data_IF_643207516401
#
_entry.id   IF_643207516401
#
_cell.length_a   1.000
_cell.length_b   1.000
_cell.length_c   1.000
_cell.angle_alpha   90.00
_cell.angle_beta   90.00
_cell.angle_gamma   90.00
#
_symmetry.space_group_name_H-M   'P 1'
#
loop_
_entity.id
_entity.type
_entity.pdbx_description
1 polymer ?
#
# COMPACT_ATOMS: atom_id res chain seq x y z
N UNK A 1 11.51 -3.96 17.13
CA UNK A 1 10.89 -3.80 16.22
C UNK A 1 11.99 -3.67 15.00
N UNK A 2 11.57 -4.12 13.85
CA UNK A 2 11.73 -3.78 12.67
C UNK A 2 10.42 -3.72 11.86
N UNK A 3 10.30 -2.36 10.63
CA UNK A 3 9.38 -2.87 10.07
C UNK A 3 9.60 -2.22 8.48
N UNK A 4 9.50 -2.97 7.35
CA UNK A 4 9.43 -2.74 6.35
C UNK A 4 8.40 -1.82 5.74
N UNK A 5 9.00 -0.15 4.92
CA UNK A 5 8.05 0.55 4.26
C UNK A 5 8.26 0.58 3.07
N UNK A 6 6.91 0.36 2.59
CA UNK A 6 6.89 0.68 0.97
C UNK A 6 5.77 0.94 0.35
N UNK A 7 6.08 2.19 -0.91
CA UNK A 7 5.21 2.88 -1.22
C UNK A 7 4.57 2.73 -2.62
N UNK A 8 3.94 3.27 -3.33
CA UNK A 8 3.79 3.33 -4.63
C UNK A 8 4.68 2.64 -5.83
N UNK A 9 4.35 1.09 -5.23
CA UNK A 9 4.70 0.31 -6.37
C UNK A 9 4.20 -0.08 -7.95
N UNK A 10 2.90 0.67 -8.14
CA UNK A 10 2.35 0.88 -9.44
C UNK A 10 2.10 -0.25 -10.18
N UNK A 11 2.44 -1.70 -9.80
CA UNK A 11 2.32 -2.74 -10.60
C UNK A 11 1.37 -2.15 -12.08
N UNK A 12 2.03 -2.53 -12.88
CA UNK A 12 1.42 -2.13 -14.41
C UNK A 12 1.79 -0.52 -14.98
N UNK A 13 2.93 0.09 -14.26
CA UNK A 13 3.19 1.22 -14.44
C UNK A 13 3.69 1.24 -15.72
N UNK A 14 3.52 2.52 -16.34
CA UNK A 14 4.24 2.69 -18.09
C UNK A 14 3.56 2.41 -19.20
N UNK A 15 2.19 2.18 -19.02
CA UNK A 15 1.02 0.86 -19.66
C UNK A 15 1.92 -0.35 -19.97
N UNK A 16 2.14 -1.05 -18.57
CA UNK A 16 2.45 -2.28 -18.32
C UNK A 16 3.95 -2.28 -19.09
N UNK A 17 4.76 -1.64 -19.07
CA UNK A 17 5.89 -1.27 -19.41
C UNK A 17 6.76 -2.82 -19.18
N UNK A 18 7.05 -3.63 -19.88
CA UNK A 18 7.87 -5.20 -19.65
C UNK A 18 9.04 -4.82 -18.94
N UNK A 19 10.08 -3.51 -20.05
CA UNK A 19 11.22 -3.66 -19.25
C UNK A 19 11.42 -2.93 -17.68
N UNK A 20 10.93 -2.05 -17.71
CA UNK A 20 10.28 -1.35 -16.87
C UNK A 20 10.17 -2.20 -15.29
N UNK A 21 8.60 -3.27 -15.51
CA UNK A 21 8.59 -4.15 -14.48
C UNK A 21 9.56 -5.59 -14.53
N UNK A 22 11.00 -5.69 -15.32
CA UNK A 22 11.46 -6.60 -14.81
C UNK A 22 12.68 -6.33 -14.75
N UNK A 23 12.86 -4.88 -14.22
CA UNK A 23 13.86 -4.22 -13.56
C UNK A 23 13.23 -4.12 -12.31
N UNK A 24 11.99 -3.79 -11.86
CA UNK A 24 11.46 -3.81 -10.48
C UNK A 24 11.30 -5.32 -10.01
N UNK A 25 10.96 -6.40 -11.10
CA UNK A 25 10.95 -7.69 -10.43
C UNK A 25 12.75 -8.01 -9.77
N UNK A 26 13.57 -8.02 -10.13
CA UNK A 26 15.04 -7.99 -9.93
C UNK A 26 14.75 -7.05 -8.84
N UNK A 27 14.45 -6.04 -8.15
CA UNK A 27 14.41 -5.24 -7.28
C UNK A 27 13.81 -6.46 -5.80
N UNK A 28 12.99 -6.45 -6.45
CA UNK A 28 12.26 -7.30 -4.62
C UNK A 28 13.04 -8.23 -4.67
N UNK A 29 13.68 -9.73 -6.04
CA UNK A 29 14.36 -10.57 -5.77
C UNK A 29 15.58 -10.74 -5.50
N UNK A 30 16.32 -9.82 -5.76
CA UNK A 30 17.94 -9.42 -5.68
C UNK A 30 18.20 -8.55 -4.79
N UNK A 31 17.53 -8.09 -4.09
CA UNK A 31 17.78 -6.32 -2.88
C UNK A 31 16.69 -6.58 -1.94
N UNK A 32 15.05 -6.21 -2.06
CA UNK A 32 14.90 -6.31 -1.20
C UNK A 32 13.73 -7.45 0.02
N UNK A 33 14.08 -9.00 -0.23
CA UNK A 33 13.75 -9.71 0.20
C UNK A 33 14.91 -10.57 0.52
N UNK A 34 15.98 -10.61 -0.21
CA UNK A 34 16.99 -10.75 0.62
C UNK A 34 17.65 -9.93 1.89
N UNK A 35 17.21 -8.31 1.72
CA UNK A 35 17.22 -7.15 2.83
C UNK A 35 16.36 -7.95 4.09
N UNK A 36 15.45 -8.08 3.46
CA UNK A 36 14.48 -8.68 4.61
C UNK A 36 14.76 -9.40 5.83
N UNK A 37 15.34 -11.11 4.84
CA UNK A 37 15.93 -11.99 5.54
C UNK A 37 16.42 -11.68 6.04
N UNK A 38 18.14 -11.06 5.97
CA UNK A 38 19.24 -10.72 6.53
C UNK A 38 19.03 -10.15 7.88
N UNK A 39 17.83 -9.38 7.87
CA UNK A 39 17.61 -8.17 8.54
C UNK A 39 16.35 -8.74 9.76
N UNK A 40 16.15 -10.02 9.51
CA UNK A 40 15.01 -10.49 9.91
C UNK A 40 13.53 -9.20 10.07
N UNK A 41 13.26 -8.75 9.34
CA UNK A 41 11.89 -7.86 9.28
C UNK A 41 10.68 -9.20 8.96
N UNK A 42 9.83 -8.72 10.22
CA UNK A 42 8.77 -9.84 9.90
C UNK A 42 7.27 -9.05 9.29
N UNK A 43 7.77 -7.62 9.32
CA UNK A 43 6.37 -6.76 9.14
C UNK A 43 6.76 -5.72 8.00
N UNK A 44 5.69 -5.31 6.85
CA UNK A 44 6.08 -4.69 6.04
C UNK A 44 4.45 -4.39 6.01
N UNK A 45 4.78 -2.70 6.04
CA UNK A 45 3.36 -1.85 5.74
C UNK A 45 3.60 -1.30 4.29
N UNK A 46 2.77 -1.49 3.06
CA UNK A 46 2.81 -0.82 2.28
C UNK A 46 1.60 0.77 2.04
N UNK A 47 2.19 1.78 1.63
CA UNK A 47 1.65 2.68 2.24
C UNK A 47 0.65 3.19 0.92
N UNK A 48 0.25 2.29 0.20
CA UNK A 48 -0.64 2.52 -1.53
C UNK A 48 -0.30 2.58 -2.30
N UNK A 49 -1.42 2.96 -3.39
CA UNK A 49 -1.18 2.62 -4.90
C UNK A 49 -0.27 1.78 -5.33
N UNK A 50 -0.66 0.76 -4.98
CA UNK A 50 -0.28 -0.84 -5.41
C UNK A 50 0.04 -1.55 -6.95
N UNK A 51 -1.55 -0.78 -7.50
CA UNK A 51 -1.37 -1.09 -8.89
C UNK A 51 -1.47 -0.02 -9.22
N UNK A 52 -0.87 0.51 -10.71
CA UNK A 52 -0.98 2.05 -11.63
C UNK A 52 -2.53 2.21 -11.73
N UNK A 53 -3.34 1.64 -12.27
CA UNK A 53 -4.37 2.03 -12.66
C UNK A 53 -5.52 1.63 -12.10
N UNK A 54 -7.10 2.61 -11.76
CA UNK A 54 -7.58 2.72 -11.04
C UNK A 54 -9.14 1.27 -11.52
N UNK A 55 -9.43 1.41 -12.71
CA UNK A 55 -10.58 0.66 -13.12
C UNK A 55 -10.40 -1.04 -13.45
N UNK A 56 -8.64 -1.27 -14.07
CA UNK A 56 -7.93 -2.60 -14.33
C UNK A 56 -7.07 -2.76 -14.30
N UNK A 57 -6.67 -3.99 -14.15
CA UNK A 57 -5.05 -4.30 -14.12
C UNK A 57 -5.05 -5.47 -15.31
N UNK A 58 -3.79 -5.58 -16.26
CA UNK A 58 -3.56 -6.50 -16.65
C UNK A 58 -2.85 -7.79 -16.36
N UNK A 59 -3.51 -9.09 -16.82
CA UNK A 59 -3.19 -10.07 -16.15
C UNK A 59 -1.78 -10.38 -16.22
N UNK A 60 -0.68 -9.46 -17.08
CA UNK A 60 0.69 -9.99 -16.85
C UNK A 60 1.42 -9.33 -15.81
N UNK A 61 0.57 -7.88 -14.91
CA UNK A 61 1.32 -7.05 -14.24
C UNK A 61 0.34 -7.74 -12.91
N UNK A 62 -0.73 -8.22 -13.11
CA UNK A 62 -1.19 -9.27 -12.12
C UNK A 62 -0.54 -10.01 -11.40
N UNK A 63 -0.40 -11.15 -12.69
CA UNK A 63 0.76 -12.31 -12.47
C UNK A 63 1.79 -11.65 -11.18
N UNK A 64 2.50 -10.64 -12.14
CA UNK A 64 3.81 -10.01 -11.24
C UNK A 64 3.92 -9.37 -10.07
N UNK A 65 2.53 -8.82 -9.59
CA UNK A 65 2.35 -8.11 -8.21
C UNK A 65 2.24 -9.56 -7.09
N UNK A 66 1.96 -10.44 -7.56
CA UNK A 66 1.32 -12.25 -7.31
C UNK A 66 3.00 -12.69 -7.17
N UNK A 67 3.57 -12.62 -7.83
CA UNK A 67 5.06 -13.66 -7.53
C UNK A 67 6.29 -12.98 -7.16
N UNK A 68 5.88 -11.31 -7.23
CA UNK A 68 7.20 -10.55 -7.08
C UNK A 68 6.85 -10.23 -5.87
N UNK A 69 5.77 -9.83 -5.11
CA UNK A 69 5.34 -9.53 -3.65
C UNK A 69 4.26 -10.13 -2.87
N UNK A 70 3.28 -10.30 -3.35
CA UNK A 70 2.13 -11.10 -2.28
C UNK A 70 3.32 -12.52 -2.06
N UNK A 71 3.13 -13.88 -3.11
CA UNK A 71 3.86 -14.44 -2.70
C UNK A 71 4.42 -15.18 -1.93
N UNK A 72 6.23 -14.10 -1.94
CA UNK A 72 7.47 -14.13 -1.28
C UNK A 72 6.64 -13.44 0.16
N UNK A 73 5.53 -12.85 0.44
CA UNK A 73 4.98 -11.74 1.81
C UNK A 73 4.59 -13.63 2.12
N UNK A 74 4.12 -14.13 1.90
CA UNK A 74 2.78 -15.20 2.31
C UNK A 74 3.87 -16.24 2.72
N UNK A 75 4.75 -16.92 1.70
CA UNK A 75 5.60 -17.69 1.90
C UNK A 75 6.50 -17.24 2.80
N UNK A 76 6.81 -16.56 4.07
CA UNK A 76 7.53 -15.97 4.83
C UNK A 76 6.97 -15.93 6.31
N UNK A 77 5.86 -16.13 6.11
CA UNK A 77 4.53 -16.10 7.12
C UNK A 77 4.79 -14.42 7.65
N UNK A 78 5.01 -13.73 6.55
CA UNK A 78 5.17 -12.08 7.04
C UNK A 78 3.74 -11.39 7.45
N UNK A 79 3.47 -10.78 8.51
CA UNK A 79 2.24 -9.61 8.89
C UNK A 79 2.82 -8.25 7.21
N UNK A 80 1.91 -8.52 6.66
CA UNK A 80 1.45 -7.50 5.47
C UNK A 80 0.10 -6.45 5.76
N UNK A 81 0.15 -5.00 5.89
CA UNK A 81 -0.47 -4.34 6.00
C UNK A 81 -0.67 -3.36 5.10
N UNK A 82 -1.80 -3.20 4.33
CA UNK A 82 -1.75 -2.69 3.17
C UNK A 82 -3.10 -1.66 3.14
N UNK A 83 -2.31 -0.08 2.65
CA UNK A 83 -3.10 0.80 2.61
C UNK A 83 -3.95 1.20 1.39
N UNK A 84 -4.89 1.15 1.08
CA UNK A 84 -5.30 2.21 -0.17
C UNK A 84 -5.01 3.09 -0.36
N UNK A 85 -4.28 2.98 -1.22
CA UNK A 85 -4.11 4.50 -2.26
C UNK A 85 -5.25 4.80 -3.29
N UNK A 86 -5.26 6.71 -4.30
CA UNK A 86 -5.96 6.86 -4.84
C UNK A 86 -5.92 6.34 -6.18
N UNK A 87 -4.62 5.29 -6.55
CA UNK A 87 -4.60 4.69 -7.75
C UNK A 87 -5.34 3.59 -7.74
N UNK A 88 -5.59 2.33 -6.26
CA UNK A 88 -6.34 1.06 -5.75
C UNK A 88 -7.36 1.38 -6.03
N UNK A 89 -8.32 2.13 -5.79
CA UNK A 89 -9.65 2.70 -5.81
C UNK A 89 -10.61 2.67 -7.40
N UNK A 90 -11.64 2.15 -7.25
CA UNK A 90 -12.21 2.16 -8.65
C UNK A 90 -13.07 3.62 -8.74
N UNK A 91 -13.65 3.71 -7.90
CA UNK A 91 -14.49 5.08 -7.63
C UNK A 91 -13.44 6.27 -7.24
N UNK A 92 -13.30 7.88 -7.54
CA UNK A 92 -12.40 8.93 -7.24
C UNK A 92 -12.84 9.36 -5.85
N UNK A 93 -14.03 8.57 -5.35
CA UNK A 93 -14.67 9.48 -4.01
C UNK A 93 -15.72 7.86 -3.31
N UNK A 94 -14.57 6.91 -3.41
CA UNK A 94 -14.83 6.05 -2.64
C UNK A 94 -14.16 4.68 -2.74
N UNK A 95 -14.10 4.25 -1.43
CA UNK A 95 -12.78 2.51 -1.10
C UNK A 95 -13.31 1.36 -1.63
N UNK A 96 -14.70 1.38 -1.27
CA UNK A 96 -15.67 0.34 -1.27
C UNK A 96 -15.19 -0.33 -2.38
N UNK A 97 -14.86 -0.49 -3.49
CA UNK A 97 -14.64 -1.53 -4.53
C UNK A 97 -13.10 -0.69 -5.21
N UNK A 98 -12.13 -1.44 -4.47
CA UNK A 98 -10.48 -1.23 -4.70
C UNK A 98 -10.03 -2.48 -5.12
N UNK A 99 -8.83 -2.08 -5.40
CA UNK A 99 -7.88 -3.38 -5.94
C UNK A 99 -7.15 -4.54 -5.63
N UNK A 100 -6.88 -4.26 -4.23
CA UNK A 100 -6.49 -5.89 -3.17
C UNK A 100 -7.86 -6.35 -2.47
N UNK A 101 -8.88 -5.36 -2.64
CA UNK A 101 -10.21 -6.43 -2.64
C UNK A 101 -10.57 -7.61 -3.24
N UNK A 102 -10.65 -6.99 -4.45
CA UNK A 102 -10.88 -7.77 -5.72
C UNK A 102 -10.32 -8.46 -6.22
N UNK A 103 -8.95 -8.51 -5.86
CA UNK A 103 -7.79 -9.79 -6.58
C UNK A 103 -7.56 -10.31 -5.25
N UNK A 104 -7.78 -10.19 -4.33
CA UNK A 104 -6.86 -11.14 -3.18
C UNK A 104 -7.71 -11.14 -1.96
N UNK A 105 -9.22 -10.60 -1.61
CA UNK A 105 -10.33 -10.38 -1.02
C UNK A 105 -10.61 -12.20 -0.53
N UNK A 106 -10.88 -12.75 -1.78
CA UNK A 106 -11.34 -13.96 -1.32
C UNK A 106 -10.12 -15.29 -1.13
N UNK A 107 -9.16 -14.79 -1.50
CA UNK A 107 -7.64 -15.60 -1.91
C UNK A 107 -7.24 -16.34 -0.41
N UNK A 108 -6.34 -16.85 -0.69
CA UNK A 108 -5.73 -17.80 0.78
C UNK A 108 -4.81 -16.89 1.56
N UNK A 109 -4.72 -15.65 0.53
CA UNK A 109 -3.50 -14.49 1.33
C UNK A 109 -3.50 -13.77 2.56
N UNK A 110 -3.07 -13.88 3.49
CA UNK A 110 -3.39 -12.54 4.95
C UNK A 110 -3.16 -11.44 4.40
N UNK A 111 -3.75 -10.66 3.80
CA UNK A 111 -3.66 -9.14 3.63
C UNK A 111 -4.27 -8.74 4.73
N UNK A 112 -3.53 -7.45 5.31
CA UNK A 112 -4.96 -6.89 6.62
C UNK A 112 -4.66 -5.62 5.55
N UNK A 113 -5.97 -5.59 4.42
CA UNK A 113 -6.52 -4.61 3.99
C UNK A 113 -6.99 -2.96 5.28
N UNK A 114 -6.04 -1.89 4.72
CA UNK A 114 -6.24 -0.66 5.41
C UNK A 114 -7.51 0.20 4.56
N UNK A 115 -8.31 0.33 4.50
CA UNK A 115 -9.90 0.14 4.06
C UNK A 115 -10.27 1.69 4.31
N UNK A 116 -9.95 1.94 5.79
CA UNK A 116 -10.69 3.47 6.84
C UNK A 116 -9.63 2.94 7.55
N UNK A 117 -9.86 4.45 8.44
CA UNK A 117 -8.74 4.55 9.44
C UNK A 117 -9.23 3.66 10.71
N UNK A 118 -7.71 2.70 10.67
CA UNK A 118 -7.18 1.68 11.24
C UNK A 118 -5.99 2.04 12.53
N UNK A 119 -6.71 1.80 13.74
CA UNK A 119 -5.33 1.74 15.01
C UNK A 119 -4.45 0.47 14.38
N UNK A 120 -3.21 0.33 14.97
CA UNK A 120 -2.97 -0.73 14.70
C UNK A 120 -1.35 -0.98 15.56
N UNK A 121 -1.07 -1.83 16.72
CA UNK A 121 0.01 -2.14 17.34
C UNK A 121 0.76 -2.68 17.08
N UNK A 122 2.25 -2.55 16.65
CA UNK A 122 3.50 -3.44 16.49
C UNK A 122 4.64 -2.90 17.62
N UNK A 123 4.31 -4.62 18.04
CA UNK A 123 5.62 -4.37 19.66
C UNK A 123 5.03 -3.15 20.35
N UNK A 124 4.20 -2.72 21.05
CA UNK A 124 3.68 -2.02 21.52
C UNK A 124 3.95 -0.39 21.34
N UNK A 125 4.30 -0.02 19.71
CA UNK A 125 3.91 1.22 18.81
C UNK A 125 2.59 0.77 18.33
N UNK A 126 2.04 2.41 18.83
CA UNK A 126 0.79 2.18 18.28
C UNK A 126 0.83 2.90 17.01
N UNK A 127 0.21 2.77 15.71
CA UNK A 127 -0.05 3.67 14.57
C UNK A 127 -1.00 3.66 13.94
N UNK A 128 -1.46 4.90 14.12
CA UNK A 128 -2.91 5.17 13.05
C UNK A 128 -2.66 5.13 11.47
N UNK A 129 -3.06 4.67 11.25
CA UNK A 129 -3.50 3.80 9.69
C UNK A 129 -3.86 4.54 8.58
N UNK A 130 -4.01 5.94 7.95
CA UNK A 130 -5.01 6.39 7.70
C UNK A 130 -4.83 6.13 5.68
N UNK A 131 -5.82 5.18 5.47
CA UNK A 131 -5.87 5.21 3.69
C UNK A 131 -5.94 6.41 2.68
N UNK A 132 -6.15 6.12 1.66
CA UNK A 132 -6.60 7.82 0.56
C UNK A 132 -8.17 8.38 1.08
N UNK A 133 -7.97 9.55 1.50
CA UNK A 133 -8.88 10.34 1.91
C UNK A 133 -10.01 10.91 0.89
N UNK A 134 -10.76 10.67 0.69
CA UNK A 134 -11.54 11.27 -0.20
C UNK A 134 -13.69 11.52 0.58
N UNK A 135 -14.78 11.95 -0.34
CA UNK A 135 -15.68 12.15 0.09
C UNK A 135 -16.05 11.37 1.21
N UNK A 136 -16.18 9.87 0.75
CA UNK A 136 -16.96 8.88 1.95
C UNK A 136 -16.42 8.76 3.06
N UNK A 137 -15.00 8.74 3.15
CA UNK A 137 -14.58 8.38 4.62
C UNK A 137 -13.66 9.96 5.22
N UNK A 138 -14.69 11.17 4.81
CA UNK A 138 -13.59 12.42 4.94
C UNK A 138 -14.07 12.55 6.75
N UNK A 139 -15.20 12.49 6.69
CA UNK A 139 -15.70 12.11 8.50
C UNK A 139 -15.33 11.57 9.12
N UNK A 140 -15.04 10.62 8.99
CA UNK A 140 -13.96 9.48 9.73
C UNK A 140 -12.65 9.52 9.74
N UNK A 141 -12.04 9.85 8.52
CA UNK A 141 -10.36 10.09 9.02
C UNK A 141 -10.30 11.37 9.42
N UNK A 142 -11.29 12.37 9.45
CA UNK A 142 -11.29 13.37 10.38
C UNK A 142 -11.45 13.13 12.01
N UNK A 143 -12.46 12.51 12.10
CA UNK A 143 -12.66 12.21 13.54
C UNK A 143 -11.71 11.31 13.87
N UNK A 144 -11.06 10.46 13.34
CA UNK A 144 -9.73 9.25 13.70
C UNK A 144 -8.39 10.50 14.16
N UNK A 145 -8.32 11.33 13.31
CA UNK A 145 -7.40 12.14 13.31
C UNK A 145 -7.39 13.37 14.79
N UNK A 146 -8.75 13.61 15.14
CA UNK A 146 -8.89 14.21 16.37
C UNK A 146 -8.85 13.76 17.90
N UNK A 147 -9.15 11.76 17.69
CA UNK A 147 -9.26 11.52 18.54
C UNK A 147 -8.09 9.91 18.81
N UNK A 148 -7.03 10.25 17.97
CA UNK A 148 -6.08 9.35 18.22
C UNK A 148 -5.49 9.20 19.16
N UNK A 149 -4.67 8.42 19.88
CA UNK A 149 -3.28 8.88 20.92
C UNK A 149 -2.42 8.29 20.56
N UNK A 150 -2.38 7.56 19.19
CA UNK A 150 -1.49 6.84 18.59
C UNK A 150 0.15 7.70 18.38
N UNK A 151 1.05 7.19 17.92
CA UNK A 151 2.08 8.06 18.81
C UNK A 151 2.82 8.46 17.07
N UNK A 152 2.28 7.81 15.98
CA UNK A 152 2.46 7.72 14.67
C UNK A 152 1.29 7.74 13.98
N UNK A 153 1.74 8.16 12.93
CA UNK A 153 0.34 8.33 11.56
C UNK A 153 1.32 7.96 10.60
N UNK A 154 0.67 7.02 9.90
CA UNK A 154 0.85 6.81 8.73
C UNK A 154 -0.34 6.41 7.54
N UNK A 155 -0.38 7.06 6.06
CA UNK A 155 -1.06 7.26 5.46
C UNK A 155 -0.79 7.87 4.00
N UNK A 156 -1.68 7.45 2.82
CA UNK A 156 -1.22 7.64 1.90
C UNK A 156 -2.47 9.51 1.25
N UNK A 157 -1.54 10.42 1.27
CA UNK A 157 -2.27 11.69 1.85
C UNK A 157 -1.43 12.38 0.75
N UNK A 158 -2.73 13.61 0.18
CA UNK A 158 -2.51 14.34 -0.71
C UNK A 158 -2.44 16.01 0.88
N UNK A 159 -1.03 16.47 0.81
CA UNK A 159 -1.27 18.07 1.92
C UNK A 159 -0.74 18.80 1.07
N UNK A 160 -2.52 20.04 1.48
CA UNK A 160 -2.44 21.35 0.98
C UNK A 160 -0.78 22.14 1.13
N UNK A 161 -0.08 22.75 0.34
CA UNK A 161 1.26 23.52 0.88
C UNK A 161 2.23 22.65 0.71
N UNK A 162 2.19 20.89 0.54
CA UNK A 162 3.20 20.58 0.55
C UNK A 162 3.73 20.23 -0.87
N UNK A 163 5.09 20.46 -0.80
CA UNK A 163 5.81 20.50 -2.44
C UNK A 163 6.02 18.59 -3.00
N UNK A 164 5.25 18.36 -3.72
CA UNK A 164 5.19 17.02 -4.74
C UNK A 164 5.81 17.06 -5.93
N UNK A 165 6.88 17.79 -6.36
CA UNK A 165 8.16 18.06 -6.97
C UNK A 165 8.13 19.24 -7.14
N UNK A 166 9.14 19.52 -7.53
CA UNK A 166 10.18 21.15 -7.82
C UNK A 166 9.12 21.96 -8.51
N UNK A 167 9.35 23.11 -8.18
CA UNK A 167 7.60 23.83 -8.10
C UNK A 167 5.79 23.87 -8.15
N UNK A 168 5.77 22.38 -8.29
CA UNK A 168 4.52 22.23 -8.02
C UNK A 168 4.07 21.63 -6.59
N UNK A 169 2.77 22.13 -5.87
CA UNK A 169 2.41 21.66 -4.78
C UNK A 169 0.90 21.75 -4.96
N UNK A 170 0.57 20.11 -3.49
CA UNK A 170 -0.23 20.17 -3.61
C UNK A 170 -1.69 21.35 -3.54
N UNK A 171 -3.01 21.42 -4.01
CA UNK A 171 -3.73 22.25 -3.89
C UNK A 171 -4.83 22.17 -2.47
#
# INVERSE_FOLDING_TARGET
>A
MKVALVTDTHFGARNDNQVFAKFFSRFWKEVFFPYIDEHKIDHIIHLGDIVDRRKYINYVSSNQLHEDLIKPIAHRGMNFWCLIGNHDIYFRNKLDINAIDQLYGTSQYEINLIDKPTEINIDGLDILMMPWICGDNWNESWDALKQTKSQVMMGHLELNGFEMHRGAFCD
#
